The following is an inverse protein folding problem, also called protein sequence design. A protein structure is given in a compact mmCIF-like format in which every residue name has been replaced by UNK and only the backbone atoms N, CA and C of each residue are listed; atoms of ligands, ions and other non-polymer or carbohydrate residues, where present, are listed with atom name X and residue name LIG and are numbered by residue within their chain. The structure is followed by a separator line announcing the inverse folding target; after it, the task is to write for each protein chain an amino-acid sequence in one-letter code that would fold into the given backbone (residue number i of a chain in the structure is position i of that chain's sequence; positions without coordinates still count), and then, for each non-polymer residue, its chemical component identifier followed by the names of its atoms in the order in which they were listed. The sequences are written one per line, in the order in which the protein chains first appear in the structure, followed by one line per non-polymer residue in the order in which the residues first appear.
data_IF_477382080295
#
_entry.id   IF_477382080295
#
_cell.length_a   1.000
_cell.length_b   1.000
_cell.length_c   1.000
_cell.angle_alpha   90.00
_cell.angle_beta   90.00
_cell.angle_gamma   90.00
#
_symmetry.space_group_name_H-M   'P 1'
#
loop_
_entity.id
_entity.type
_entity.pdbx_description
1 polymer ?
#
# COMPACT_ATOMS: atom_id res chain seq x y z
N UNK A 1 -10.65 -10.67 2.01
CA UNK A 1 -10.17 -9.30 2.94
C UNK A 1 -10.91 -8.98 3.60
N UNK A 2 -12.26 -8.73 3.54
CA UNK A 2 -13.10 -8.35 4.84
C UNK A 2 -13.00 -9.56 5.47
N UNK A 3 -12.52 -8.75 6.67
CA UNK A 3 -12.14 -9.63 8.30
C UNK A 3 -13.24 -9.71 9.12
N UNK A 4 -13.92 -11.00 9.49
CA UNK A 4 -14.95 -10.35 10.90
C UNK A 4 -13.82 -10.83 12.24
N UNK A 5 -12.53 -10.81 12.24
CA UNK A 5 -11.99 -11.00 13.35
C UNK A 5 -11.73 -10.44 14.26
N UNK A 6 -11.77 -9.41 13.73
CA UNK A 6 -11.25 -8.04 14.39
C UNK A 6 -12.82 -7.56 15.32
N UNK A 7 -12.98 -7.74 16.14
CA UNK A 7 -13.93 -6.88 17.36
C UNK A 7 -14.78 -6.04 16.75
N UNK A 8 -16.16 -5.29 16.74
CA UNK A 8 -16.67 -4.01 16.53
C UNK A 8 -17.14 -3.49 18.09
N UNK A 9 -16.97 -2.30 18.13
CA UNK A 9 -18.01 -1.41 19.38
C UNK A 9 -18.83 -1.35 19.09
N UNK A 10 -19.51 -1.01 20.44
CA UNK A 10 -21.27 -0.30 20.73
C UNK A 10 -20.88 0.69 21.18
N UNK A 11 -21.76 1.77 21.21
CA UNK A 11 -21.95 2.93 22.30
C UNK A 11 -21.67 2.63 23.53
N UNK A 12 -22.23 1.82 23.99
CA UNK A 12 -22.35 1.20 25.59
C UNK A 12 -20.99 0.62 25.75
N UNK A 13 -19.94 0.36 25.48
CA UNK A 13 -19.02 -0.20 25.69
C UNK A 13 -17.79 0.73 26.35
N UNK A 14 -17.40 0.87 27.14
CA UNK A 14 -16.35 1.85 28.01
C UNK A 14 -15.21 2.24 27.42
N UNK A 15 -14.53 3.09 27.45
CA UNK A 15 -13.38 4.17 26.66
C UNK A 15 -12.06 2.78 26.93
N UNK A 16 -12.17 2.52 28.46
CA UNK A 16 -10.77 1.33 28.62
C UNK A 16 -11.57 -0.10 27.75
N UNK A 17 -12.74 -0.35 27.66
CA UNK A 17 -12.87 -1.64 26.76
C UNK A 17 -11.91 -1.50 25.36
N UNK A 18 -12.31 -0.55 24.81
CA UNK A 18 -12.22 0.22 23.36
C UNK A 18 -10.08 0.10 23.55
N UNK A 19 -9.58 0.70 24.17
CA UNK A 19 -8.07 0.69 24.07
C UNK A 19 -7.69 -0.90 24.89
N UNK A 20 -8.41 -1.60 25.45
CA UNK A 20 -7.61 -2.87 25.30
C UNK A 20 -7.89 -3.79 23.95
N UNK A 21 -9.10 -3.82 23.90
CA UNK A 21 -9.24 -4.25 22.14
C UNK A 21 -7.87 -3.94 21.61
N UNK A 22 -7.55 -2.34 21.44
CA UNK A 22 -6.93 -1.90 20.72
C UNK A 22 -5.55 -2.24 20.33
N UNK A 23 -5.27 -2.42 21.82
CA UNK A 23 -3.77 -2.96 22.48
C UNK A 23 -3.94 -4.35 21.83
N UNK A 24 -4.70 -5.29 21.75
CA UNK A 24 -4.59 -7.00 21.91
C UNK A 24 -5.05 -7.09 20.02
N UNK A 25 -5.34 -6.98 19.55
CA UNK A 25 -5.40 -6.80 18.30
C UNK A 25 -3.91 -6.06 17.78
N UNK A 26 -3.51 -4.90 18.77
CA UNK A 26 -2.20 -4.33 17.68
C UNK A 26 -2.61 -3.18 16.78
N UNK A 27 -3.80 -2.33 16.93
CA UNK A 27 -4.52 -1.91 16.12
C UNK A 27 -4.50 -0.28 16.93
N UNK A 28 -4.66 0.83 16.09
CA UNK A 28 -5.04 2.05 16.56
C UNK A 28 -6.39 2.54 16.17
N UNK A 29 -7.47 1.74 15.98
CA UNK A 29 -9.05 2.14 15.39
C UNK A 29 -9.54 1.14 15.89
N UNK A 30 -10.70 1.25 16.25
CA UNK A 30 -12.33 0.40 16.41
C UNK A 30 -13.37 1.19 15.17
N UNK A 31 -13.84 -0.07 14.70
CA UNK A 31 -14.91 0.22 14.00
C UNK A 31 -16.57 0.14 15.24
N UNK A 32 -16.81 1.53 15.15
CA UNK A 32 -18.42 1.33 16.38
C UNK A 32 -19.72 1.20 15.19
N UNK A 33 -20.30 -0.01 15.81
CA UNK A 33 -21.58 -0.44 15.31
C UNK A 33 -22.52 -0.54 16.08
N UNK A 34 -23.60 -0.36 15.44
CA UNK A 34 -25.01 -0.07 15.98
C UNK A 34 -26.56 -0.64 14.87
N UNK A 35 -27.36 -1.44 15.78
CA UNK A 35 -28.10 -1.98 14.97
C UNK A 35 -27.92 -2.35 13.25
N UNK A 36 -26.77 -3.17 13.31
CA UNK A 36 -25.82 -3.64 11.79
C UNK A 36 -25.35 -2.24 11.26
N UNK A 37 -25.88 -1.10 11.82
CA UNK A 37 -25.27 -0.16 10.99
C UNK A 37 -23.67 0.37 11.26
N UNK A 38 -22.70 1.43 10.38
CA UNK A 38 -21.83 1.14 10.98
C UNK A 38 -21.93 2.69 11.39
N UNK A 39 -21.79 3.27 12.77
CA UNK A 39 -21.85 4.57 13.71
C UNK A 39 -20.71 5.40 13.53
N UNK A 40 -19.37 4.57 12.48
CA UNK A 40 -18.16 5.05 12.88
C UNK A 40 -17.07 4.47 13.27
N UNK A 41 -16.15 5.39 12.71
CA UNK A 41 -14.27 5.11 13.75
C UNK A 41 -13.56 5.95 14.82
N UNK A 42 -13.35 4.97 15.26
CA UNK A 42 -12.58 5.50 17.06
C UNK A 42 -11.39 5.42 16.85
N UNK A 43 -10.58 6.58 16.95
CA UNK A 43 -9.04 6.79 17.32
C UNK A 43 -8.56 6.45 18.80
N UNK A 44 -7.66 5.52 18.73
CA UNK A 44 -6.91 5.33 20.26
C UNK A 44 -6.56 6.66 20.62
N UNK A 45 -5.93 8.00 20.32
CA UNK A 45 -5.52 9.13 20.40
C UNK A 45 -7.04 9.89 20.96
N UNK A 46 -7.88 9.93 20.32
CA UNK A 46 -9.41 10.42 20.81
C UNK A 46 -9.88 10.11 22.54
N UNK A 47 -9.12 8.41 22.39
CA UNK A 47 -9.42 7.96 24.01
C UNK A 47 -8.57 8.51 24.77
N UNK A 48 -7.55 8.98 24.36
CA UNK A 48 -6.09 9.10 25.62
C UNK A 48 -6.75 10.22 26.86
N UNK A 49 -7.53 11.17 26.28
CA UNK A 49 -7.58 12.02 27.26
C UNK A 49 -9.00 11.78 27.51
N UNK A 50 -9.91 10.42 27.66
CA UNK A 50 -11.38 10.66 28.25
C UNK A 50 -11.61 9.99 29.18
N UNK A 51 -11.91 9.95 30.56
CA UNK A 51 -12.28 8.85 31.51
C UNK A 51 -12.23 7.64 30.80
N UNK A 52 -11.98 6.67 31.40
CA UNK A 52 -11.68 5.09 30.83
C UNK A 52 -13.02 5.03 31.31
N UNK A 53 -13.54 5.31 32.45
CA UNK A 53 -15.21 4.55 32.76
C UNK A 53 -15.97 5.07 31.99
N UNK A 54 -16.00 6.53 31.45
CA UNK A 54 -16.79 6.73 29.99
C UNK A 54 -17.61 5.45 29.05
N UNK A 55 -18.47 5.79 28.92
CA UNK A 55 -19.17 4.75 27.35
C UNK A 55 -18.63 5.72 26.28
N UNK A 56 -18.45 5.16 24.89
CA UNK A 56 -18.45 5.61 23.48
C UNK A 56 -19.63 6.14 23.54
N UNK A 57 -20.62 6.52 24.02
CA UNK A 57 -21.65 7.02 23.45
C UNK A 57 -21.44 9.03 23.63
N UNK A 58 -20.55 9.20 24.91
CA UNK A 58 -20.12 10.13 25.45
C UNK A 58 -19.18 11.17 24.26
N UNK A 59 -18.70 10.57 23.35
CA UNK A 59 -17.73 10.95 22.36
C UNK A 59 -18.03 10.42 20.75
N UNK A 60 -19.34 10.11 20.48
CA UNK A 60 -20.11 9.56 19.62
C UNK A 60 -19.95 10.77 18.51
N UNK A 61 -19.60 12.11 18.57
CA UNK A 61 -19.59 13.17 17.89
C UNK A 61 -18.24 13.15 17.28
N UNK A 62 -17.40 12.45 17.56
CA UNK A 62 -16.03 12.89 17.16
C UNK A 62 -15.90 11.20 16.29
N UNK A 63 -16.78 10.99 16.43
CA UNK A 63 -16.45 9.51 15.28
C UNK A 63 -16.19 9.94 14.26
N UNK A 64 -15.06 9.32 13.29
CA UNK A 64 -14.76 9.35 11.91
C UNK A 64 -15.43 8.81 11.05
N UNK A 65 -16.19 9.20 9.66
CA UNK A 65 -17.09 8.46 9.21
C UNK A 65 -16.23 7.65 8.33
N UNK A 66 -14.95 7.77 7.95
CA UNK A 66 -14.35 6.98 6.57
C UNK A 66 -14.67 5.60 6.80
N UNK A 67 -15.04 5.25 5.28
CA UNK A 67 -15.23 3.62 5.24
C UNK A 67 -15.20 3.90 3.71
N UNK A 68 -15.25 2.01 2.97
CA UNK A 68 -15.11 2.52 1.78
C UNK A 68 -16.29 1.16 1.50
N UNK A 69 -16.42 1.35 0.24
CA UNK A 69 -18.05 0.17 -0.21
C UNK A 69 -17.44 -1.04 -0.71
N UNK A 70 -18.32 -2.07 -0.01
CA UNK A 70 -17.82 -3.27 -0.30
C UNK A 70 -17.88 -3.50 -2.19
N UNK A 71 -18.23 -2.72 -2.76
CA UNK A 71 -17.90 -2.85 -4.46
C UNK A 71 -17.23 -2.14 -5.26
N UNK A 72 -16.16 -1.77 -3.95
CA UNK A 72 -14.92 -0.98 -4.51
C UNK A 72 -13.89 -1.66 -5.25
N UNK A 73 -12.90 -1.52 -5.38
CA UNK A 73 -11.72 -1.95 -5.59
C UNK A 73 -10.88 -1.74 -4.80
N UNK A 74 -10.11 -2.66 -4.10
CA UNK A 74 -9.01 -2.48 -3.28
C UNK A 74 -8.02 -1.46 -3.12
N UNK A 75 -7.68 -0.89 -4.27
CA UNK A 75 -7.14 0.10 -4.70
C UNK A 75 -7.36 1.20 -3.71
N UNK A 76 -8.89 1.55 -3.68
CA UNK A 76 -9.23 2.81 -2.79
C UNK A 76 -9.23 2.46 -1.30
N UNK A 77 -9.14 1.15 -0.85
CA UNK A 77 -8.87 0.78 0.43
C UNK A 77 -7.68 1.34 0.62
N UNK A 78 -6.76 0.83 -0.08
CA UNK A 78 -5.63 1.40 0.06
C UNK A 78 -5.11 3.00 -0.05
N UNK A 79 -5.77 3.58 -0.53
CA UNK A 79 -5.38 4.66 -0.52
C UNK A 79 -6.18 5.28 0.56
N UNK A 80 -7.34 5.05 1.45
CA UNK A 80 -8.25 5.48 2.47
C UNK A 80 -7.48 5.03 3.30
N UNK A 81 -6.46 3.62 3.45
CA UNK A 81 -5.89 3.59 4.94
C UNK A 81 -4.48 4.41 4.86
N UNK A 82 -4.09 4.74 3.66
CA UNK A 82 -2.99 5.57 3.87
C UNK A 82 -2.95 7.17 3.95
N UNK A 83 -4.59 7.78 3.44
CA UNK A 83 -4.87 9.17 3.43
C UNK A 83 -5.38 9.81 5.20
N UNK A 84 -5.55 8.41 5.77
CA UNK A 84 -5.86 8.53 7.42
C UNK A 84 -5.26 7.72 7.88
N UNK A 85 -4.05 7.30 7.73
CA UNK A 85 -3.44 6.48 8.68
C UNK A 85 -4.26 5.48 9.72
N UNK A 86 -5.12 4.48 8.55
CA UNK A 86 -5.42 3.64 9.12
C UNK A 86 -4.92 2.24 9.65
N UNK A 87 -4.79 1.38 10.79
CA UNK A 87 -4.59 0.23 10.64
C UNK A 87 -5.39 -0.85 10.28
N UNK A 88 -7.06 -0.52 10.28
CA UNK A 88 -7.96 -1.32 9.99
C UNK A 88 -8.44 -0.13 8.88
N UNK A 89 -9.49 -1.11 7.58
CA UNK A 89 -10.10 -0.08 6.76
C UNK A 89 -12.37 -0.63 7.05
N UNK A 90 -12.38 0.12 7.63
CA UNK A 90 -14.43 -0.01 7.54
C UNK A 90 -15.00 -0.51 6.29
N UNK A 91 -15.46 -1.44 5.89
CA UNK A 91 -16.45 -1.68 4.73
C UNK A 91 -17.86 -1.59 5.01
N UNK A 92 -18.75 -0.97 4.43
CA UNK A 92 -20.26 -0.66 4.07
C UNK A 92 -20.70 -1.27 2.61
N UNK A 93 -21.82 -1.46 3.46
CA UNK A 93 -23.12 -1.33 1.79
C UNK A 93 -23.92 -0.75 1.82
N UNK A 94 -25.23 -0.47 1.45
CA UNK A 94 -26.47 0.35 1.34
C UNK A 94 -26.65 0.91 2.77
N UNK A 95 -26.89 2.01 2.92
CA UNK A 95 -27.64 2.88 4.01
C UNK A 95 -26.42 2.82 5.34
N UNK A 96 -25.11 2.88 5.31
CA UNK A 96 -24.18 1.89 6.16
C UNK A 96 -24.09 0.84 6.95
N UNK A 97 -24.96 -0.12 5.81
CA UNK A 97 -24.83 -1.51 7.03
C UNK A 97 -23.26 -1.77 7.19
N UNK A 98 -23.28 -2.49 7.94
CA UNK A 98 -21.39 -2.74 8.43
C UNK A 98 -21.18 -4.14 7.94
N UNK A 99 -20.37 -4.39 6.95
CA UNK A 99 -20.04 -5.28 6.62
C UNK A 99 -18.71 -6.16 6.96
N UNK A 100 -18.09 -5.68 7.88
CA UNK A 100 -16.43 -5.39 8.20
C UNK A 100 -15.40 -4.63 8.22
N UNK A 101 -14.29 -4.97 8.62
CA UNK A 101 -13.11 -4.21 8.24
C UNK A 101 -11.57 -5.10 7.47
N UNK A 102 -11.35 -4.16 6.69
CA UNK A 102 -9.90 -4.81 5.68
C UNK A 102 -8.68 -4.23 6.48
N UNK A 103 -7.62 -5.13 7.57
CA UNK A 103 -6.87 -4.79 8.18
C UNK A 103 -5.89 -4.16 7.31
N UNK A 104 -4.86 -3.40 7.57
CA UNK A 104 -3.88 -2.54 6.51
C UNK A 104 -2.61 -3.87 6.24
N UNK A 105 -2.33 -4.74 7.07
CA UNK A 105 -1.51 -6.16 6.99
C UNK A 105 -1.85 -6.87 5.47
N UNK A 106 -3.71 -7.00 5.67
CA UNK A 106 -3.93 -7.59 3.92
C UNK A 106 -4.12 -6.49 2.70
N UNK A 107 -4.06 -5.36 3.15
CA UNK A 107 -3.64 -4.90 1.80
C UNK A 107 -2.40 -4.91 1.24
N UNK A 108 -1.51 -4.91 2.19
CA UNK A 108 0.33 -4.47 1.87
C UNK A 108 0.14 -6.04 1.42
N UNK A 109 -0.25 -6.90 1.80
CA UNK A 109 -0.20 -8.62 1.53
C UNK A 109 -0.60 -8.54 -0.26
N UNK A 110 -1.94 -7.76 -0.52
CA UNK A 110 -2.60 -7.88 -1.98
C UNK A 110 -1.52 -6.96 -3.10
N UNK A 111 -1.10 -5.58 -2.87
CA UNK A 111 -0.58 -5.66 -3.16
C UNK A 111 1.02 -5.89 -3.42
N UNK A 112 1.53 -6.76 -2.26
CA UNK A 112 3.06 -7.31 -2.62
C UNK A 112 2.12 -8.48 -3.84
N UNK A 113 1.27 -9.16 -4.05
CA UNK A 113 0.82 -9.99 -5.19
C UNK A 113 0.39 -9.21 -6.22
N UNK A 114 0.17 -8.09 -6.49
CA UNK A 114 -0.43 -7.52 -7.68
C UNK A 114 1.48 -6.98 -8.26
N UNK A 115 2.19 -6.75 -7.60
CA UNK A 115 3.34 -5.78 -7.60
C UNK A 115 4.33 -7.17 -8.29
N UNK A 116 4.14 -8.10 -7.55
CA UNK A 116 4.81 -9.57 -8.16
C UNK A 116 6.31 -9.31 -6.45
N UNK A 117 6.01 -9.01 -5.55
CA UNK A 117 6.93 -8.67 -4.67
C UNK A 117 8.27 -9.82 -4.25
N UNK A 118 6.79 -11.68 -4.84
CA UNK A 118 7.18 -12.58 -4.04
C UNK A 118 7.80 -13.25 -5.41
N UNK A 119 7.53 -12.47 -6.49
CA UNK A 119 8.45 -13.52 -7.77
C UNK A 119 9.36 -13.11 -8.00
N UNK A 120 10.49 -14.21 -8.42
CA UNK A 120 11.92 -14.49 -8.74
C UNK A 120 11.97 -13.25 -10.13
N UNK A 121 13.16 -12.63 -10.02
CA UNK A 121 13.10 -11.77 -11.28
C UNK A 121 14.22 -10.38 -11.18
N UNK A 122 14.65 -10.29 -12.22
CA UNK A 122 15.35 -8.48 -11.98
C UNK A 122 14.22 -7.40 -12.31
N UNK A 123 14.97 -6.07 -11.16
CA UNK A 123 14.04 -4.84 -11.40
C UNK A 123 14.83 -4.00 -12.44
N UNK A 124 14.58 -3.33 -13.33
CA UNK A 124 15.16 -1.99 -14.03
C UNK A 124 14.09 -0.73 -13.84
N UNK A 125 14.81 0.42 -13.17
CA UNK A 125 13.78 1.48 -13.06
C UNK A 125 14.31 2.57 -14.18
N UNK A 126 13.48 3.13 -14.91
CA UNK A 126 13.71 4.30 -15.87
C UNK A 126 13.49 5.38 -15.41
N UNK A 127 13.95 6.60 -15.82
CA UNK A 127 13.78 7.82 -15.70
C UNK A 127 13.56 8.54 -16.78
N UNK A 128 12.48 9.49 -17.19
CA UNK A 128 11.99 9.22 -18.61
C UNK A 128 11.19 10.64 -18.73
N UNK A 129 11.16 11.45 -19.67
CA UNK A 129 9.81 12.52 -19.70
C UNK A 129 8.98 11.94 -20.12
N UNK A 130 7.55 11.69 -19.32
CA UNK A 130 6.28 11.13 -19.38
C UNK A 130 5.43 11.17 -20.73
N UNK A 131 5.50 12.23 -21.72
CA UNK A 131 5.38 12.55 -23.09
C UNK A 131 6.06 11.14 -24.19
N UNK A 132 7.08 10.73 -23.39
CA UNK A 132 8.13 9.45 -24.38
C UNK A 132 7.41 8.11 -24.07
N UNK A 133 6.65 8.16 -22.59
CA UNK A 133 6.73 7.10 -22.19
C UNK A 133 5.50 5.71 -23.21
N UNK A 134 5.78 4.87 -24.02
CA UNK A 134 5.35 4.06 -25.23
C UNK A 134 5.77 2.48 -24.16
N UNK A 135 4.64 1.87 -23.72
CA UNK A 135 4.61 0.46 -23.29
C UNK A 135 5.20 -0.61 -24.37
N UNK A 136 4.87 -0.39 -25.36
CA UNK A 136 5.31 -1.17 -26.92
C UNK A 136 6.47 -1.35 -27.25
N UNK A 137 7.19 0.00 -26.75
CA UNK A 137 8.62 0.32 -27.38
C UNK A 137 9.25 -0.37 -26.20
N UNK A 138 8.97 0.10 -25.03
CA UNK A 138 9.62 -0.63 -23.54
C UNK A 138 9.57 -2.36 -23.69
N UNK A 139 8.38 -2.64 -23.91
CA UNK A 139 8.06 -4.20 -23.81
C UNK A 139 8.97 -4.98 -25.38
N UNK A 140 9.05 -4.26 -26.32
CA UNK A 140 10.00 -4.86 -27.71
C UNK A 140 11.19 -4.99 -26.96
N UNK A 141 12.15 -3.98 -26.54
CA UNK A 141 13.57 -3.90 -26.00
C UNK A 141 13.68 -5.00 -25.19
N UNK A 142 12.62 -5.42 -24.39
CA UNK A 142 12.85 -6.20 -23.01
C UNK A 142 12.91 -7.92 -23.66
N UNK A 143 11.87 -7.95 -24.72
CA UNK A 143 11.79 -9.48 -25.66
C UNK A 143 13.09 -9.20 -26.59
N UNK A 144 13.27 -8.34 -27.15
CA UNK A 144 14.87 -8.69 -28.27
C UNK A 144 15.46 -9.38 -27.44
N UNK A 145 15.49 -9.55 -26.03
CA UNK A 145 17.00 -10.10 -24.92
C UNK A 145 15.99 -10.89 -24.80
N UNK A 146 14.96 -11.98 -25.30
CA UNK A 146 14.61 -13.08 -24.69
C UNK A 146 14.18 -13.30 -23.51
N UNK A 147 13.65 -11.99 -22.84
CA UNK A 147 13.18 -11.84 -21.23
C UNK A 147 11.44 -11.35 -22.05
N UNK A 148 10.70 -10.83 -20.50
CA UNK A 148 9.61 -10.68 -20.31
C UNK A 148 9.04 -9.59 -19.35
N UNK A 149 8.29 -8.73 -19.28
CA UNK A 149 7.82 -7.67 -18.06
C UNK A 149 6.63 -8.27 -17.38
N UNK A 150 6.92 -9.21 -16.66
CA UNK A 150 5.81 -9.82 -15.54
C UNK A 150 5.10 -8.40 -14.72
N UNK A 151 5.88 -7.26 -14.78
CA UNK A 151 4.81 -6.03 -13.79
C UNK A 151 5.43 -5.01 -14.72
N UNK A 152 4.62 -4.05 -14.91
CA UNK A 152 5.05 -2.33 -15.34
C UNK A 152 4.02 -1.51 -14.47
N UNK A 153 5.02 -0.54 -13.46
CA UNK A 153 4.54 0.42 -12.49
C UNK A 153 4.74 1.82 -13.59
N UNK A 154 4.21 2.42 -12.74
CA UNK A 154 4.55 3.97 -13.44
C UNK A 154 4.09 5.30 -12.91
N UNK A 155 4.90 5.99 -11.95
CA UNK A 155 4.71 6.93 -11.00
C UNK A 155 5.44 8.73 -11.49
N UNK A 156 4.77 9.55 -10.62
CA UNK A 156 5.60 10.74 -10.92
C UNK A 156 5.86 10.94 -9.29
N UNK A 157 7.59 11.60 -9.32
CA UNK A 157 8.43 11.54 -8.14
C UNK A 157 8.26 12.93 -8.54
N UNK A 158 7.46 13.75 -6.86
CA UNK A 158 7.32 15.03 -6.76
C UNK A 158 8.58 15.76 -6.15
N UNK A 159 9.17 15.05 -5.27
CA UNK A 159 10.72 15.44 -4.97
C UNK A 159 11.38 15.82 -6.17
N UNK A 160 11.62 15.04 -7.39
CA UNK A 160 12.97 14.82 -7.84
C UNK A 160 12.08 15.26 -9.63
N UNK A 161 11.05 15.93 -9.44
CA UNK A 161 9.93 16.36 -10.57
C UNK A 161 10.21 15.80 -11.87
N UNK A 162 10.36 14.49 -11.67
CA UNK A 162 10.63 13.66 -12.63
C UNK A 162 9.56 11.98 -12.96
N UNK A 163 9.62 11.53 -14.09
CA UNK A 163 8.53 10.24 -14.34
C UNK A 163 9.42 8.81 -13.98
N UNK A 164 9.11 8.07 -13.74
CA UNK A 164 9.36 6.98 -13.01
C UNK A 164 8.72 5.57 -13.54
N UNK A 165 9.35 4.60 -14.92
CA UNK A 165 8.64 3.32 -14.72
C UNK A 165 9.68 2.47 -14.16
N UNK A 166 9.10 1.63 -13.46
CA UNK A 166 9.30 -0.06 -12.89
C UNK A 166 9.17 -1.06 -13.59
N UNK A 167 10.14 -1.49 -13.68
CA UNK A 167 10.18 -2.94 -14.61
C UNK A 167 10.19 -4.23 -13.77
N UNK A 168 9.74 -5.27 -13.78
CA UNK A 168 10.18 -6.34 -13.17
C UNK A 168 9.84 -7.53 -14.22
N UNK A 169 11.05 -8.04 -14.61
CA UNK A 169 11.64 -8.92 -15.81
C UNK A 169 11.23 -10.33 -15.32
N UNK A 170 11.43 -10.95 -15.66
CA UNK A 170 11.17 -12.52 -15.39
C UNK A 170 12.25 -13.68 -15.40
N UNK A 171 13.66 -13.04 -15.17
CA UNK A 171 15.14 -13.20 -15.21
C UNK A 171 15.77 -12.28 -14.45
N UNK A 172 17.04 -12.76 -13.53
CA UNK A 172 17.80 -12.10 -13.03
C UNK A 172 19.47 -11.77 -13.67
N UNK A 173 19.51 -12.04 -14.98
CA UNK A 173 20.38 -11.77 -15.94
C UNK A 173 19.91 -11.01 -16.57
N UNK A 174 19.68 -9.22 -16.07
CA UNK A 174 19.22 -8.13 -17.00
C UNK A 174 20.56 -7.16 -17.50
N UNK A 175 21.62 -7.81 -17.44
CA UNK A 175 22.56 -7.02 -18.08
C UNK A 175 22.28 -6.78 -19.20
N UNK A 176 22.04 -7.15 -20.42
CA UNK A 176 21.82 -7.18 -21.55
C UNK A 176 20.52 -6.18 -21.90
N UNK A 177 19.71 -6.35 -21.26
CA UNK A 177 18.37 -5.36 -21.51
C UNK A 177 18.72 -4.21 -21.07
N UNK A 178 19.42 -3.85 -19.65
CA UNK A 178 19.99 -2.55 -19.65
C UNK A 178 20.79 -1.62 -20.26
N UNK A 179 22.06 -2.69 -20.93
CA UNK A 179 22.92 -2.13 -22.15
C UNK A 179 21.69 -1.76 -23.36
N UNK A 180 20.55 -2.43 -23.43
CA UNK A 180 20.02 -2.28 -24.67
C UNK A 180 19.14 -0.87 -24.32
N UNK A 181 18.34 -1.20 -22.77
CA UNK A 181 18.04 0.70 -22.88
C UNK A 181 18.90 1.93 -22.74
N UNK A 182 20.12 1.12 -22.16
CA UNK A 182 21.19 2.69 -22.62
C UNK A 182 21.10 2.82 -24.39
N UNK A 183 21.59 2.11 -24.83
CA UNK A 183 22.01 2.26 -26.22
C UNK A 183 20.61 2.49 -26.67
N UNK A 184 19.11 2.68 -26.97
CA UNK A 184 18.16 3.44 -27.10
C UNK A 184 17.83 4.98 -26.32
N UNK A 185 19.12 5.40 -25.65
CA UNK A 185 18.91 6.57 -25.11
C UNK A 185 17.88 6.88 -23.74
N UNK A 186 17.80 5.31 -23.26
CA UNK A 186 17.03 5.54 -22.16
C UNK A 186 17.85 5.92 -20.57
N UNK A 187 17.15 6.51 -19.84
CA UNK A 187 18.04 6.95 -18.86
C UNK A 187 18.04 5.96 -17.30
N UNK A 188 18.77 4.44 -17.39
CA UNK A 188 18.39 3.49 -16.62
C UNK A 188 19.15 4.43 -15.32
N UNK A 189 17.81 4.26 -14.16
CA UNK A 189 18.44 5.04 -12.97
C UNK A 189 18.79 3.87 -11.63
N UNK A 190 18.36 2.98 -11.87
CA UNK A 190 18.61 1.80 -10.74
C UNK A 190 18.35 0.18 -11.53
N UNK A 191 19.05 -0.74 -11.89
CA UNK A 191 18.39 -2.04 -11.61
C UNK A 191 19.63 -3.17 -10.68
N UNK A 192 18.60 -4.55 -10.46
CA UNK A 192 18.79 -5.24 -9.17
C UNK A 192 18.50 -6.35 -10.21
N UNK A 193 19.39 -7.16 -10.25
CA UNK A 193 19.69 -8.68 -11.06
C UNK A 193 20.78 -9.46 -10.05
N UNK A 194 21.11 -10.77 -10.65
CA UNK A 194 22.04 -11.32 -9.99
C UNK A 194 23.50 -11.63 -10.17
N UNK A 195 23.48 -11.00 -10.75
CA UNK A 195 25.29 -10.66 -11.28
C UNK A 195 25.82 -9.47 -10.38
N UNK A 196 25.03 -8.61 -9.40
CA UNK A 196 26.03 -7.67 -8.78
C UNK A 196 25.58 -7.84 -7.21
N UNK A 197 25.94 -8.98 -6.72
CA UNK A 197 25.84 -10.03 -5.45
C UNK A 197 27.12 -9.28 -4.73
N UNK A 198 28.11 -9.18 -5.40
CA UNK A 198 29.55 -8.62 -4.38
C UNK A 198 30.18 -7.61 -4.02
N UNK A 199 29.59 -6.54 -4.79
CA UNK A 199 30.55 -5.56 -4.73
C UNK A 199 29.03 -3.98 -5.11
N UNK A 200 28.14 -4.13 -5.38
CA UNK A 200 27.25 -2.56 -5.84
C UNK A 200 26.12 -2.77 -4.79
N UNK A 201 25.86 -4.47 -3.96
CA UNK A 201 24.86 -4.21 -2.97
C UNK A 201 24.78 -3.13 -2.56
N UNK A 202 25.83 -2.37 -1.68
CA UNK A 202 25.91 -1.23 -0.54
C UNK A 202 25.81 -0.68 -1.50
N UNK A 203 26.50 0.39 -2.64
CA UNK A 203 26.10 1.56 -3.16
C UNK A 203 24.70 1.57 -3.91
N UNK A 204 24.01 0.42 -4.32
CA UNK A 204 22.29 0.04 -4.45
C UNK A 204 21.54 0.48 -3.60
N UNK A 205 22.11 0.11 -2.26
CA UNK A 205 21.09 -0.04 -0.53
C UNK A 205 21.19 1.23 -0.44
N UNK A 206 22.31 2.18 -0.32
CA UNK A 206 22.35 3.47 -0.05
C UNK A 206 21.76 4.54 -0.98
N UNK A 207 21.66 3.57 -2.03
CA UNK A 207 20.40 4.73 -3.60
C UNK A 207 19.23 3.94 -3.39
N UNK A 208 18.64 2.83 -2.62
CA UNK A 208 17.38 2.79 -2.44
C UNK A 208 16.90 3.55 -1.23
N UNK A 209 17.85 3.23 -0.42
CA UNK A 209 16.98 4.27 1.42
C UNK A 209 16.84 5.76 0.80
N UNK A 210 18.24 6.09 -0.13
CA UNK A 210 17.51 7.42 -0.16
C UNK A 210 16.02 8.00 -1.31
N UNK A 211 16.65 6.72 -2.08
CA UNK A 211 15.19 6.84 -2.96
C UNK A 211 13.89 6.54 -2.54
N UNK A 212 13.47 5.85 -1.73
CA UNK A 212 12.65 5.42 -0.23
C UNK A 212 12.46 7.23 0.92
N UNK A 213 13.37 7.70 0.82
CA UNK A 213 13.69 8.90 1.97
C UNK A 213 13.33 8.54 2.96
N UNK A 214 14.13 6.93 3.33
CA UNK A 214 14.13 6.16 5.32
C UNK A 214 15.54 6.93 5.52
#
# INVERSE_FOLDING_TARGET
MISASIPTLTLNDSIFQALELMSEFHITQLAVVGEEKYLGLVFEEDLMNVDNTASLQSIHTHFSKVAVRANTHFIESVQTANDYNLTIVPVIENENEFVGVIPATDLLKQLGKITGASEPGGLIIIQMDQRNFSFAEISKLVETNDAQITQLNTYWDNTLEAFFVTLKINKFEISDIVATFQRYEYEVKYYFGEELYENELKDNYDHLMNYLNI
#
